data_IF_837907486532
#
_entry.id   IF_837907486532
#
_cell.length_a   1.000
_cell.length_b   1.000
_cell.length_c   1.000
_cell.angle_alpha   90.00
_cell.angle_beta   90.00
_cell.angle_gamma   90.00
#
_symmetry.space_group_name_H-M   'P 1'
#
loop_
_entity.id
_entity.type
_entity.pdbx_description
1 polymer ?
#
# COMPACT_ATOMS: atom_id res chain seq x y z
N UNK A 1 -1.25 13.10 -15.11
CA UNK A 1 -2.50 12.04 -15.78
C UNK A 1 -2.50 10.43 -14.84
N UNK A 2 -3.82 9.94 -14.55
CA UNK A 2 -3.85 8.53 -14.31
C UNK A 2 -4.23 8.16 -15.41
N UNK A 3 -3.92 6.62 -15.53
CA UNK A 3 -4.16 5.74 -16.72
C UNK A 3 -4.64 4.29 -15.80
N UNK A 4 -5.28 3.89 -16.26
CA UNK A 4 -5.48 2.37 -15.79
C UNK A 4 -5.43 1.22 -17.24
N UNK A 5 -4.13 0.34 -16.79
CA UNK A 5 -3.55 -0.18 -18.15
C UNK A 5 -3.69 -1.51 -17.89
N UNK A 6 -4.13 -2.40 -18.38
CA UNK A 6 -4.49 -3.71 -19.22
C UNK A 6 -2.98 -4.30 -19.76
N UNK A 7 -2.43 -5.13 -19.41
CA UNK A 7 -1.45 -6.13 -19.85
C UNK A 7 -2.55 -7.38 -21.47
N UNK A 8 -2.30 -7.10 -22.18
CA UNK A 8 -3.03 -8.10 -23.12
C UNK A 8 -3.16 -9.43 -22.65
N UNK A 9 -3.52 -10.79 -22.73
CA UNK A 9 -3.46 -11.84 -22.04
C UNK A 9 -2.11 -12.47 -22.86
N UNK A 10 -1.73 -13.49 -22.27
CA UNK A 10 -0.84 -14.13 -22.17
C UNK A 10 -0.99 -16.01 -22.10
N UNK A 11 -0.43 -16.81 -23.31
CA UNK A 11 -0.98 -17.95 -23.22
C UNK A 11 0.30 -19.02 -22.10
N UNK A 12 -0.11 -19.61 -20.93
CA UNK A 12 1.32 -20.03 -20.27
C UNK A 12 1.49 -21.55 -21.01
N UNK A 13 2.23 -22.55 -20.34
CA UNK A 13 2.88 -23.36 -20.74
C UNK A 13 2.38 -24.44 -20.69
N UNK A 14 0.76 -24.69 -20.25
CA UNK A 14 -0.79 -25.58 -20.21
C UNK A 14 -1.32 -25.10 -21.54
N UNK A 15 -1.00 -23.73 -22.29
CA UNK A 15 -2.31 -23.74 -23.21
C UNK A 15 -3.07 -23.11 -22.85
N UNK A 16 -3.41 -22.25 -20.96
CA UNK A 16 -4.86 -21.26 -20.60
C UNK A 16 -4.06 -20.14 -21.01
N UNK A 17 -5.33 -19.47 -21.36
CA UNK A 17 -4.93 -18.13 -21.65
C UNK A 17 -5.26 -17.40 -19.86
N UNK A 18 -3.82 -16.61 -19.65
CA UNK A 18 -3.65 -15.93 -18.28
C UNK A 18 -4.08 -14.53 -18.53
N UNK A 19 -4.69 -13.80 -17.55
CA UNK A 19 -4.98 -11.95 -17.66
C UNK A 19 -4.01 -11.83 -16.27
N UNK A 20 -3.06 -11.02 -16.76
CA UNK A 20 -2.56 -10.37 -15.46
C UNK A 20 -3.47 -9.27 -15.03
N UNK A 21 -3.32 -8.86 -13.43
CA UNK A 21 -4.38 -8.07 -13.18
C UNK A 21 -3.54 -6.28 -13.72
N UNK A 22 -4.76 -5.52 -14.01
CA UNK A 22 -4.12 -4.28 -14.51
C UNK A 22 -3.67 -3.29 -13.40
N UNK A 23 -2.77 -2.52 -14.13
CA UNK A 23 -2.15 -1.34 -13.22
C UNK A 23 -2.79 0.17 -13.41
N UNK A 24 -3.11 0.61 -11.78
CA UNK A 24 -2.91 2.04 -12.00
C UNK A 24 -1.68 2.49 -12.04
N UNK A 25 -1.54 3.80 -13.13
CA UNK A 25 -0.65 4.53 -13.18
C UNK A 25 -0.88 5.57 -12.74
N UNK A 26 -0.03 6.76 -11.86
CA UNK A 26 -0.30 8.28 -11.75
C UNK A 26 0.87 8.61 -12.59
N UNK A 27 0.89 9.74 -13.38
CA UNK A 27 2.41 9.83 -14.05
C UNK A 27 2.53 11.68 -14.04
N UNK A 28 2.96 12.01 -13.63
CA UNK A 28 3.59 13.31 -13.45
C UNK A 28 4.81 14.40 -13.96
N UNK A 29 4.00 15.39 -14.76
CA UNK A 29 4.79 16.26 -16.09
C UNK A 29 5.25 17.57 -14.75
N UNK A 30 6.63 18.12 -14.26
CA UNK A 30 6.82 19.02 -13.86
C UNK A 30 6.62 19.95 -14.67
N UNK A 31 7.06 20.22 -15.63
CA UNK A 31 7.14 21.47 -16.37
C UNK A 31 5.79 20.80 -17.47
N UNK A 32 5.64 21.74 -18.51
CA UNK A 32 4.73 21.50 -19.93
C UNK A 32 5.86 20.51 -21.06
N UNK A 33 6.94 20.89 -20.54
CA UNK A 33 7.79 20.03 -21.80
C UNK A 33 8.72 18.82 -21.41
N UNK A 34 8.59 18.63 -20.04
CA UNK A 34 9.27 17.72 -19.15
C UNK A 34 8.60 16.05 -19.53
N UNK A 35 9.57 15.56 -19.14
CA UNK A 35 9.11 14.03 -19.71
C UNK A 35 8.23 13.70 -18.30
N UNK A 36 6.73 12.78 -18.33
CA UNK A 36 6.09 12.08 -17.61
C UNK A 36 7.15 10.88 -17.11
N UNK A 37 6.88 11.07 -15.26
CA UNK A 37 7.76 10.25 -15.06
C UNK A 37 6.61 9.41 -13.86
N UNK A 38 6.41 8.23 -13.61
CA UNK A 38 5.31 7.51 -12.56
C UNK A 38 6.03 7.71 -11.58
N UNK A 39 4.64 7.85 -10.94
CA UNK A 39 5.00 8.90 -9.44
C UNK A 39 4.22 7.36 -8.66
N UNK A 40 2.73 6.62 -9.15
CA UNK A 40 2.54 5.60 -8.60
C UNK A 40 2.28 4.46 -9.74
N UNK A 41 2.46 4.01 -9.60
CA UNK A 41 2.28 1.90 -10.34
C UNK A 41 1.97 0.67 -9.03
N UNK A 42 0.15 1.13 -9.14
CA UNK A 42 -0.57 -0.11 -8.15
C UNK A 42 -1.23 -1.04 -9.23
N UNK A 43 -0.74 -2.16 -9.08
CA UNK A 43 -1.39 -3.42 -9.22
C UNK A 43 -3.20 -3.39 -8.49
N UNK A 44 -3.76 -3.33 -9.45
CA UNK A 44 -5.28 -3.64 -9.34
C UNK A 44 -5.88 -4.92 -8.35
N UNK A 45 -6.19 -5.16 -7.26
CA UNK A 45 -6.37 -5.98 -7.13
C UNK A 45 -8.09 -6.81 -6.43
N UNK A 46 -8.85 -5.44 -7.07
CA UNK A 46 -10.01 -5.53 -7.07
C UNK A 46 -10.50 -7.39 -7.92
N UNK A 47 -11.58 -7.60 -7.52
CA UNK A 47 -12.16 -8.95 -8.33
C UNK A 47 -13.04 -8.43 -9.35
N UNK A 48 -13.26 -9.30 -10.95
CA UNK A 48 -13.36 -8.65 -12.25
C UNK A 48 -14.63 -8.54 -11.94
N UNK A 49 -15.68 -8.65 -11.30
CA UNK A 49 -17.06 -8.70 -10.81
C UNK A 49 -17.47 -7.37 -9.86
N UNK A 50 -16.10 -6.94 -9.21
CA UNK A 50 -16.29 -5.66 -8.43
C UNK A 50 -16.36 -4.60 -9.23
N UNK A 51 -17.35 -2.66 -8.77
CA UNK A 51 -18.33 -1.91 -9.64
C UNK A 51 -16.51 -1.46 -9.09
N UNK A 52 -16.42 -0.90 -10.71
CA UNK A 52 -14.97 0.29 -10.20
C UNK A 52 -15.51 1.41 -10.40
N UNK A 53 -15.14 2.51 -9.50
CA UNK A 53 -15.53 3.53 -9.88
C UNK A 53 -15.22 4.40 -10.67
N UNK A 54 -16.21 4.66 -11.63
CA UNK A 54 -15.76 5.72 -12.66
C UNK A 54 -15.56 7.06 -12.21
N UNK A 55 -14.64 7.60 -13.08
CA UNK A 55 -13.66 8.88 -13.48
C UNK A 55 -14.46 9.64 -14.59
N UNK A 56 -14.14 11.08 -15.07
CA UNK A 56 -14.58 11.69 -15.95
C UNK A 56 -13.65 10.96 -17.25
N UNK A 57 -14.05 11.04 -18.30
CA UNK A 57 -13.62 10.59 -19.43
C UNK A 57 -12.26 11.70 -19.82
N UNK A 58 -11.40 10.62 -20.38
CA UNK A 58 -9.66 11.35 -20.97
C UNK A 58 -9.74 12.58 -21.36
N UNK A 59 -10.71 12.76 -22.18
CA UNK A 59 -11.23 14.28 -22.76
C UNK A 59 -11.22 15.22 -22.18
N UNK A 60 -12.16 14.97 -20.87
CA UNK A 60 -12.43 16.01 -19.98
C UNK A 60 -11.18 16.24 -19.12
N UNK A 61 -10.89 14.83 -18.67
CA UNK A 61 -9.71 14.59 -17.31
C UNK A 61 -10.98 14.98 -15.88
N UNK A 62 -10.11 14.49 -14.86
CA UNK A 62 -10.56 14.68 -13.56
C UNK A 62 -9.70 15.46 -12.94
N UNK A 63 -10.67 16.11 -12.35
CA UNK A 63 -9.84 17.57 -10.94
C UNK A 63 -9.25 16.89 -10.25
N UNK A 64 -8.17 17.42 -9.69
CA UNK A 64 -7.53 16.93 -8.86
C UNK A 64 -7.96 17.70 -7.15
N UNK A 65 -8.59 16.62 -5.96
CA UNK A 65 -8.95 16.95 -4.87
C UNK A 65 -7.92 17.27 -4.18
N UNK A 66 -7.38 18.41 -3.05
CA UNK A 66 -6.59 18.77 -2.02
C UNK A 66 -6.55 17.43 -1.00
N UNK A 67 -5.62 17.30 -0.58
CA UNK A 67 -5.47 16.17 0.53
C UNK A 67 -6.26 16.28 1.92
N UNK A 68 -6.62 17.68 2.08
CA UNK A 68 -7.58 17.86 3.09
C UNK A 68 -8.47 18.64 2.35
N UNK A 69 -9.22 18.07 1.79
CA UNK A 69 -10.96 18.09 0.82
C UNK A 69 -11.42 17.80 2.54
N UNK A 70 -12.99 18.79 2.30
CA UNK A 70 -14.10 18.30 3.08
C UNK A 70 -15.47 17.67 2.25
N UNK A 71 -14.98 17.57 0.86
CA UNK A 71 -15.97 16.52 0.19
C UNK A 71 -16.48 15.62 0.26
N UNK A 72 -14.99 14.84 0.48
CA UNK A 72 -15.36 13.01 0.92
C UNK A 72 -15.77 12.88 2.88
N UNK A 73 -15.94 11.57 2.44
CA UNK A 73 -16.42 11.35 3.86
C UNK A 73 -15.38 11.29 4.62
N UNK A 74 -14.05 10.74 4.62
CA UNK A 74 -13.06 11.30 5.10
C UNK A 74 -11.85 11.73 4.10
N UNK A 75 -10.95 12.60 5.03
CA UNK A 75 -9.97 13.21 4.02
C UNK A 75 -8.72 12.63 3.65
N UNK A 76 -8.45 12.30 2.15
CA UNK A 76 -7.44 12.05 1.54
C UNK A 76 -6.16 11.88 2.72
N UNK A 77 -6.14 11.95 2.99
CA UNK A 77 -4.59 12.71 4.28
C UNK A 77 -4.84 11.88 5.56
N UNK A 78 -6.34 11.87 5.86
CA UNK A 78 -7.01 11.03 7.49
C UNK A 78 -7.06 9.55 6.53
N UNK A 79 -7.13 9.35 5.28
CA UNK A 79 -7.43 7.99 4.99
C UNK A 79 -5.93 7.11 5.01
N UNK A 80 -5.00 8.22 4.84
CA UNK A 80 -3.71 7.47 4.88
C UNK A 80 -3.18 7.37 6.13
N UNK A 81 -3.48 7.84 7.57
CA UNK A 81 -2.99 8.22 8.87
C UNK A 81 -4.13 6.73 9.33
N UNK A 82 -4.93 6.59 8.61
CA UNK A 82 -6.17 5.61 9.53
C UNK A 82 -5.88 4.24 8.98
N UNK A 83 -5.53 4.58 7.64
CA UNK A 83 -5.06 2.98 7.36
C UNK A 83 -3.83 2.29 7.79
N UNK A 84 -2.75 3.22 7.90
CA UNK A 84 -1.51 3.32 8.61
C UNK A 84 -1.91 2.78 9.64
N UNK A 85 -2.33 2.85 10.82
CA UNK A 85 -2.93 2.75 12.09
C UNK A 85 -3.74 1.22 12.23
N UNK A 86 -4.39 1.12 11.31
CA UNK A 86 -5.58 -0.04 11.14
C UNK A 86 -4.63 -1.37 10.74
N UNK A 87 -3.06 -1.40 9.81
CA UNK A 87 -2.53 -2.16 9.24
C UNK A 87 -2.00 -2.65 10.71
N UNK A 88 -1.53 -1.51 11.75
CA UNK A 88 -1.08 -1.87 13.02
C UNK A 88 -1.39 -2.50 13.54
N UNK A 89 -3.29 -2.09 14.19
CA UNK A 89 -3.81 -2.53 15.46
C UNK A 89 -4.97 -3.32 15.00
N UNK A 90 -5.18 -3.14 14.00
CA UNK A 90 -6.30 -4.18 13.22
C UNK A 90 -7.86 -3.38 13.73
N UNK A 91 -8.95 -4.49 14.62
CA UNK A 91 -9.90 -4.33 15.16
C UNK A 91 -10.13 -2.95 16.19
N UNK A 92 -8.33 -2.97 16.55
CA UNK A 92 -8.20 -2.29 17.81
C UNK A 92 -7.93 -0.79 17.58
N UNK A 93 -7.65 -0.26 15.90
CA UNK A 93 -7.62 1.29 15.21
C UNK A 93 -8.91 1.37 15.66
N UNK A 94 -8.91 2.96 15.85
CA UNK A 94 -9.50 3.89 15.90
C UNK A 94 -10.75 4.44 14.56
N UNK A 95 -9.48 3.74 13.49
CA UNK A 95 -10.06 4.46 12.35
C UNK A 95 -10.88 2.52 11.56
N UNK A 96 -11.10 1.45 12.22
CA UNK A 96 -11.13 0.15 11.61
C UNK A 96 -12.84 0.32 10.99
N UNK A 97 -13.60 1.11 11.90
CA UNK A 97 -14.68 1.17 11.19
C UNK A 97 -14.79 1.86 10.06
N UNK A 98 -13.73 3.00 9.28
CA UNK A 98 -13.66 4.03 8.11
C UNK A 98 -13.74 2.74 7.01
N UNK A 99 -13.13 1.69 6.92
CA UNK A 99 -12.24 0.61 6.03
C UNK A 99 -13.54 -0.55 6.35
N UNK A 100 -13.84 -0.69 4.59
CA UNK A 100 -14.12 -2.30 4.67
C UNK A 100 -12.78 -3.24 4.59
N UNK A 101 -13.11 -3.64 5.86
CA UNK A 101 -12.11 -4.66 6.01
C UNK A 101 -12.32 -5.92 5.51
N UNK A 102 -13.43 -6.16 5.16
CA UNK A 102 -13.69 -7.75 4.57
C UNK A 102 -13.35 -7.45 2.83
N UNK A 103 -12.42 -8.87 2.65
CA UNK A 103 -12.05 -8.86 0.98
C UNK A 103 -10.79 -7.37 0.95
N UNK A 104 -10.17 -7.20 2.07
CA UNK A 104 -9.24 -5.95 2.12
C UNK A 104 -7.95 -7.15 2.39
N UNK A 105 -7.53 -7.59 0.84
CA UNK A 105 -6.42 -8.45 0.34
C UNK A 105 -5.28 -7.81 1.22
N UNK A 106 -4.77 -6.41 1.60
CA UNK A 106 -3.50 -5.86 2.23
C UNK A 106 -3.81 -6.36 3.85
N UNK A 107 -4.48 -5.72 4.13
CA UNK A 107 -4.89 -6.16 5.66
C UNK A 107 -4.37 -7.54 6.28
N UNK A 108 -5.49 -8.87 5.21
CA UNK A 108 -5.03 -10.24 5.35
C UNK A 108 -3.46 -10.09 5.42
N UNK A 109 -2.37 -9.56 4.61
CA UNK A 109 -1.18 -10.07 4.11
C UNK A 109 -0.25 -9.13 5.18
N UNK A 110 -0.79 -7.97 5.35
CA UNK A 110 0.55 -7.28 6.68
C UNK A 110 -0.25 -6.67 7.53
N UNK A 111 -1.54 -7.09 7.51
CA UNK A 111 -2.65 -6.15 8.86
C UNK A 111 -2.48 -7.37 10.18
N UNK A 112 -2.29 -6.31 11.27
CA UNK A 112 -2.11 -7.28 12.76
C UNK A 112 -2.00 -8.94 13.14
N UNK A 113 -2.91 -9.03 12.67
CA UNK A 113 -2.99 -10.65 12.76
C UNK A 113 -2.07 -11.56 12.24
N UNK A 114 -1.74 -10.92 11.01
CA UNK A 114 -0.64 -11.21 9.84
C UNK A 114 1.15 -11.08 10.50
N UNK A 115 1.39 -9.68 11.10
CA UNK A 115 2.52 -9.14 12.17
C UNK A 115 2.48 -10.44 13.25
N UNK A 116 0.98 -10.08 14.09
CA UNK A 116 1.36 -11.49 15.22
C UNK A 116 1.46 -12.54 14.65
N UNK A 117 1.36 -13.46 13.96
CA UNK A 117 1.73 -14.65 13.00
C UNK A 117 3.03 -14.36 12.78
N UNK A 118 3.65 -14.18 12.20
CA UNK A 118 5.14 -13.33 11.97
C UNK A 118 6.25 -13.39 12.99
N UNK A 119 5.34 -12.05 14.02
CA UNK A 119 6.38 -12.62 15.43
C UNK A 119 6.09 -13.97 16.38
N UNK A 120 5.33 -14.78 16.31
CA UNK A 120 4.83 -16.18 17.04
C UNK A 120 6.03 -17.17 15.85
N UNK A 121 6.00 -16.81 14.67
CA UNK A 121 7.06 -17.77 14.18
C UNK A 121 8.25 -17.04 14.22
N UNK A 122 8.79 -16.34 15.03
CA UNK A 122 10.78 -16.09 14.76
C UNK A 122 11.01 -17.37 16.36
N UNK A 123 12.25 -17.37 16.00
CA UNK A 123 12.80 -18.39 17.01
C UNK A 123 12.60 -17.41 18.32
N UNK A 124 12.75 -17.86 19.84
CA UNK A 124 12.62 -17.18 20.98
C UNK A 124 13.94 -16.31 21.23
N UNK A 125 14.98 -16.83 20.04
CA UNK A 125 16.11 -15.88 20.33
C UNK A 125 16.02 -14.73 19.75
N UNK A 126 15.10 -14.38 18.99
CA UNK A 126 14.91 -13.03 18.22
C UNK A 126 13.16 -12.22 18.63
N UNK A 127 13.21 -11.19 18.61
CA UNK A 127 11.80 -10.51 18.69
C UNK A 127 11.64 -9.57 17.35
N UNK A 128 10.34 -9.68 17.06
CA UNK A 128 10.47 -8.19 15.94
C UNK A 128 9.33 -6.98 16.41
N UNK A 129 9.57 -6.28 15.99
CA UNK A 129 8.63 -4.95 16.33
C UNK A 129 8.11 -4.38 14.81
N UNK A 130 7.02 -4.17 14.83
CA UNK A 130 6.62 -3.22 13.30
C UNK A 130 6.37 -1.76 13.84
N UNK A 131 6.59 -0.98 12.44
CA UNK A 131 5.59 0.22 12.46
C UNK A 131 5.62 0.79 10.95
N UNK A 132 4.26 1.46 11.05
CA UNK A 132 3.69 2.19 9.97
C UNK A 132 3.76 3.64 10.17
N UNK A 133 4.29 4.23 9.10
CA UNK A 133 3.63 5.71 8.65
C UNK A 133 3.32 6.31 7.60
N UNK A 134 2.94 6.92 7.53
CA UNK A 134 2.47 7.62 5.81
C UNK A 134 3.87 8.34 5.40
N UNK A 135 4.09 7.53 4.12
CA UNK A 135 5.58 8.07 3.55
C UNK A 135 5.55 9.68 3.04
N UNK A 136 6.47 9.81 2.32
CA UNK A 136 6.84 10.98 1.87
C UNK A 136 6.13 11.88 0.39
N UNK A 137 5.61 10.69 -0.34
CA UNK A 137 5.14 10.93 -2.21
C UNK A 137 3.57 11.33 -1.67
N UNK A 138 3.62 12.46 -2.81
CA UNK A 138 1.93 13.05 -2.54
C UNK A 138 0.88 12.51 -3.12
N UNK A 139 -0.02 12.47 -2.00
CA UNK A 139 -1.19 12.05 -1.76
C UNK A 139 -2.05 12.43 -3.24
N UNK A 140 -2.44 11.60 -3.95
CA UNK A 140 -3.39 12.08 -5.25
C UNK A 140 -4.56 11.60 -5.49
N UNK A 141 -5.55 12.86 -5.81
CA UNK A 141 -7.14 12.18 -5.65
C UNK A 141 -8.09 12.99 -6.65
N UNK A 142 -8.56 12.00 -7.22
CA UNK A 142 -9.17 12.29 -8.41
C UNK A 142 -10.36 12.09 -8.04
N UNK A 143 -11.51 12.72 -8.71
CA UNK A 143 -13.03 13.12 -8.52
C UNK A 143 -13.68 12.34 -9.35
N UNK A 144 -14.42 10.66 -8.89
CA UNK A 144 -15.38 9.81 -9.07
C UNK A 144 -16.49 10.56 -10.04
N UNK A 145 -17.27 10.05 -10.57
CA UNK A 145 -18.64 10.33 -11.56
C UNK A 145 -19.95 10.40 -10.01
N UNK A 146 -19.67 9.70 -9.18
CA UNK A 146 -20.58 9.54 -8.11
C UNK A 146 -20.56 10.70 -6.84
N UNK A 147 -19.35 11.65 -6.86
CA UNK A 147 -18.64 12.69 -6.27
C UNK A 147 -17.72 12.25 -5.26
N UNK A 148 -17.45 11.10 -5.49
CA UNK A 148 -16.41 10.49 -4.34
C UNK A 148 -14.74 10.49 -5.18
N UNK A 149 -13.92 9.87 -4.26
CA UNK A 149 -13.06 10.28 -5.54
C UNK A 149 -11.74 8.77 -5.56
N UNK A 150 -11.25 8.43 -6.43
CA UNK A 150 -9.82 7.68 -6.48
C UNK A 150 -8.74 8.50 -5.52
N UNK A 151 -8.15 7.61 -4.58
CA UNK A 151 -6.96 8.45 -3.75
C UNK A 151 -6.05 7.27 -3.84
N UNK A 152 -5.15 7.86 -4.16
CA UNK A 152 -3.62 7.37 -4.35
C UNK A 152 -2.68 7.70 -3.33
N UNK A 153 -2.15 6.82 -2.40
CA UNK A 153 -1.29 7.55 -1.19
C UNK A 153 0.04 6.48 -1.06
N UNK A 154 0.68 6.78 0.14
CA UNK A 154 1.98 5.73 0.16
C UNK A 154 2.22 5.39 1.42
N UNK A 155 2.46 4.65 1.87
CA UNK A 155 2.71 4.18 3.19
C UNK A 155 3.96 3.32 2.88
N UNK A 156 5.05 3.44 4.43
CA UNK A 156 6.05 2.88 4.59
C UNK A 156 5.62 2.05 5.80
N UNK A 157 6.00 1.10 5.87
CA UNK A 157 6.47 -0.58 7.11
C UNK A 157 7.82 -0.66 7.32
N UNK A 158 7.92 -0.38 8.50
CA UNK A 158 9.67 -0.56 9.12
C UNK A 158 9.23 -1.98 9.52
N UNK A 159 10.05 -3.29 9.27
CA UNK A 159 10.50 -4.33 10.48
C UNK A 159 11.59 -4.51 10.94
N UNK A 160 11.78 -4.23 11.95
CA UNK A 160 13.04 -4.44 13.20
C UNK A 160 13.21 -5.80 14.22
N UNK A 161 13.99 -6.68 13.46
CA UNK A 161 14.38 -7.82 14.29
C UNK A 161 15.58 -7.67 14.88
N UNK A 162 15.64 -8.20 16.49
CA UNK A 162 16.80 -8.14 17.47
C UNK A 162 16.84 -9.53 17.93
N UNK A 163 18.24 -9.87 18.22
CA UNK A 163 18.44 -10.65 19.31
C UNK A 163 17.68 -10.18 20.16
N UNK A 164 17.36 -11.22 21.12
CA UNK A 164 17.23 -11.38 22.50
C UNK A 164 17.57 -11.60 23.76
N UNK A 165 19.06 -12.05 23.32
CA UNK A 165 20.26 -13.10 23.94
C UNK A 165 21.61 -12.15 23.51
N UNK A 166 22.30 -12.34 25.05
CA UNK A 166 23.85 -11.87 24.59
C UNK A 166 24.32 -12.53 23.62
N UNK A 167 24.63 -12.64 22.59
CA UNK A 167 25.81 -12.86 21.47
C UNK A 167 25.13 -14.14 20.76
N UNK A 168 23.36 -13.65 20.62
CA UNK A 168 22.75 -14.29 19.93
C UNK A 168 23.02 -13.20 18.35
N UNK A 169 22.17 -14.10 17.56
CA UNK A 169 22.33 -13.07 15.93
C UNK A 169 21.25 -13.53 15.41
N UNK A 170 20.72 -12.41 14.25
CA UNK A 170 19.52 -12.59 13.79
C UNK A 170 19.73 -12.84 12.12
N UNK A 171 19.17 -13.97 11.66
CA UNK A 171 19.55 -14.12 9.72
C UNK A 171 18.49 -12.96 9.59
N UNK A 172 19.11 -12.41 8.36
CA UNK A 172 18.22 -11.68 7.17
C UNK A 172 17.64 -12.72 6.03
N UNK A 173 16.63 -12.99 5.69
CA UNK A 173 16.18 -13.50 4.26
C UNK A 173 17.42 -12.58 3.10
N UNK A 174 17.60 -12.97 2.01
CA UNK A 174 18.49 -12.89 0.73
C UNK A 174 17.80 -11.53 0.71
N UNK A 175 17.12 -11.06 0.03
CA UNK A 175 16.92 -9.71 -0.45
C UNK A 175 16.97 -8.58 0.74
N UNK A 176 16.43 -8.83 2.25
CA UNK A 176 16.65 -7.86 3.22
C UNK A 176 18.53 -7.92 3.57
N UNK A 177 19.44 -9.20 3.14
CA UNK A 177 20.52 -9.15 3.24
C UNK A 177 21.26 -8.80 2.38
N UNK A 178 20.82 -8.66 1.27
CA UNK A 178 21.54 -8.13 -0.28
C UNK A 178 21.17 -6.45 -0.11
N UNK A 179 20.43 -6.15 0.63
CA UNK A 179 20.08 -3.74 0.67
C UNK A 179 20.71 -4.12 2.08
N UNK A 180 21.04 -5.01 3.24
CA UNK A 180 21.91 -4.54 4.49
C UNK A 180 23.66 -4.74 4.56
N UNK A 181 23.58 -5.80 2.99
CA UNK A 181 25.08 -5.31 3.31
C UNK A 181 25.62 -7.25 4.18
N UNK A 182 24.58 -7.36 4.37
CA UNK A 182 25.20 -8.58 5.33
C UNK A 182 24.15 -9.49 6.35
N UNK A 183 24.09 -10.58 6.15
CA UNK A 183 23.40 -11.86 6.14
C UNK A 183 22.97 -12.01 7.60
N UNK A 184 23.92 -11.69 8.44
CA UNK A 184 23.89 -12.17 10.23
C UNK A 184 23.94 -10.94 10.87
N UNK A 185 23.47 -10.71 11.54
CA UNK A 185 23.74 -9.30 12.86
C UNK A 185 23.30 -9.76 14.52
N UNK A 186 24.13 -9.22 15.44
CA UNK A 186 23.98 -9.47 16.60
C UNK A 186 23.59 -8.29 17.14
N UNK A 187 23.28 -7.31 16.52
CA UNK A 187 22.70 -6.29 17.19
C UNK A 187 21.37 -5.83 16.55
N UNK A 188 20.58 -6.57 15.47
CA UNK A 188 19.58 -6.39 14.90
C UNK A 188 19.38 -5.89 13.51
N UNK A 189 18.52 -6.07 12.80
CA UNK A 189 18.06 -5.80 11.29
C UNK A 189 16.73 -5.29 11.24
N UNK A 190 16.98 -4.08 10.49
CA UNK A 190 15.59 -3.21 10.16
C UNK A 190 15.25 -3.09 8.44
N UNK A 191 14.19 -4.11 8.54
CA UNK A 191 13.88 -3.97 6.62
C UNK A 191 12.40 -2.54 6.53
N UNK A 192 12.70 -1.98 5.55
CA UNK A 192 11.85 -1.20 5.41
C UNK A 192 10.91 -1.36 3.79
N UNK A 193 9.48 -1.69 3.75
CA UNK A 193 8.70 -1.63 2.37
C UNK A 193 7.86 -0.36 2.29
N UNK A 194 8.33 0.32 1.13
CA UNK A 194 7.12 0.97 0.46
C UNK A 194 5.59 0.24 0.24
N UNK A 195 4.76 1.07 0.10
CA UNK A 195 3.25 0.72 0.01
C UNK A 195 3.02 1.64 -0.63
N UNK A 196 2.25 1.66 -2.42
CA UNK A 196 1.46 2.29 -2.80
C UNK A 196 0.66 1.41 -2.63
N UNK A 197 -0.85 2.14 -2.56
CA UNK A 197 -1.84 2.03 -2.30
C UNK A 197 -2.76 2.36 -2.96
N UNK A 198 -4.14 2.18 -3.67
CA UNK A 198 -5.00 2.83 -4.55
C UNK A 198 -6.61 2.37 -4.13
N UNK A 199 -7.24 3.66 -3.24
CA UNK A 199 -8.64 3.46 -2.76
C UNK A 199 -9.67 4.33 -3.47
N UNK A 200 -10.96 3.61 -3.29
CA UNK A 200 -12.25 4.17 -3.48
C UNK A 200 -12.52 5.16 -1.87
N UNK A 201 -12.94 6.31 -2.28
CA UNK A 201 -13.11 7.22 -0.71
C UNK A 201 -14.61 7.56 -0.73
N UNK A 202 -15.80 7.52 -0.46
CA UNK A 202 -16.83 7.81 -0.54
C UNK A 202 -17.28 9.37 -0.33
N UNK A 203 -18.24 10.08 -1.17
CA UNK A 203 -18.64 11.54 -0.96
C UNK A 203 -18.96 12.03 0.35
N UNK A 204 -18.73 13.21 0.96
CA UNK A 204 -19.13 14.00 2.37
C UNK A 204 -20.98 13.83 2.33
N UNK A 205 -21.16 12.90 3.83
CA UNK A 205 -22.58 12.57 4.15
C UNK A 205 -23.00 11.10 3.49
N UNK A 206 -22.00 10.42 2.82
CA UNK A 206 -22.30 8.83 2.64
C UNK A 206 -22.07 7.92 3.60
N UNK A 207 -22.47 7.11 4.17
CA UNK A 207 -22.39 5.79 5.42
C UNK A 207 -21.74 4.87 4.53
N UNK A 208 -20.87 4.74 3.26
CA UNK A 208 -20.52 3.79 2.91
C UNK A 208 -18.46 4.14 3.34
N UNK A 209 -18.00 3.07 3.44
CA UNK A 209 -16.43 2.62 3.88
C UNK A 209 -15.56 3.09 2.46
N UNK A 210 -14.42 3.33 3.01
CA UNK A 210 -13.50 3.30 2.61
C UNK A 210 -12.71 1.69 1.76
N UNK A 211 -12.66 1.26 0.57
CA UNK A 211 -12.61 0.78 0.18
C UNK A 211 -11.10 0.33 -0.87
N UNK A 212 -10.16 -0.55 -0.82
CA UNK A 212 -9.26 -0.94 -1.09
C UNK A 212 -9.43 -1.71 -2.35
N UNK A 213 -8.75 -0.78 -3.47
CA UNK A 213 -8.42 -1.38 -5.30
C UNK A 213 -7.39 -1.90 -5.38
N UNK A 214 -6.09 -1.69 -4.89
CA UNK A 214 -5.21 -1.99 -5.37
C UNK A 214 -3.90 -1.05 -4.44
N UNK A 215 -3.02 -2.50 -4.50
CA UNK A 215 -1.51 -1.92 -3.78
C UNK A 215 -0.92 -2.97 -4.49
N UNK A 216 0.52 -2.21 -4.01
CA UNK A 216 2.05 -2.64 -4.75
C UNK A 216 2.92 -2.25 -3.54
N UNK A 217 3.50 -3.58 -3.04
CA UNK A 217 4.94 -3.20 -1.62
C UNK A 217 6.10 -4.07 -1.95
N UNK A 218 7.10 -3.48 -1.76
CA UNK A 218 8.31 -3.35 -2.43
C UNK A 218 9.02 -2.92 -0.78
N UNK A 219 10.34 -3.99 -1.18
CA UNK A 219 11.42 -3.80 0.21
C UNK A 219 12.13 -2.68 -0.64
N UNK A 220 12.03 -1.17 0.21
CA UNK A 220 12.71 -0.29 -0.11
C UNK A 220 14.23 0.02 0.39
N UNK A 221 14.90 -0.20 1.73
CA UNK A 221 15.84 -0.79 2.21
C UNK A 221 16.00 -1.15 3.08
N UNK A 222 17.19 -1.69 3.56
CA UNK A 222 17.47 -2.79 5.06
C UNK A 222 18.93 -2.10 5.57
N UNK A 223 19.02 -2.40 6.79
CA UNK A 223 20.05 -1.91 7.29
C UNK A 223 20.55 -2.99 9.03
N UNK A 224 21.56 -2.73 9.44
CA UNK A 224 21.83 -2.97 11.01
C UNK A 224 21.04 -2.10 11.88
N UNK A 225 20.57 -2.82 12.63
CA UNK A 225 20.30 -1.63 13.87
C UNK A 225 21.32 -0.71 14.28
N UNK A 226 21.57 0.50 14.69
CA UNK A 226 22.63 1.47 15.83
C UNK A 226 22.27 0.91 17.38
#
# INVERSE_FOLDING_TARGET
>A
MFAIVQAPATVDDAGTEVQTPPLALVLVQDDPRSQYRVHYAITVTLPEEAERPEVAPAALGAPLLPSTTPLLAVTPQDVAVGYADLLLRGDQSDSFELFQAEGDTLVEQIGAAAKAARAAALPTTASIAFSNAVGEADIFSFVTNDGGALVMLYLTESERVTPTEAGAAVNAPAAVAALAGKAQSTTGIVATYGIQILFSVPPVGSDAQVVLLGYTQGLISAGETS
#
